data_IF_622708071299
#
_entry.id   IF_622708071299
#
_cell.length_a   1.000
_cell.length_b   1.000
_cell.length_c   1.000
_cell.angle_alpha   90.00
_cell.angle_beta   90.00
_cell.angle_gamma   90.00
#
_symmetry.space_group_name_H-M   'P 1'
#
loop_
_entity.id
_entity.type
_entity.pdbx_description
1 polymer ?
#
# COMPACT_ATOMS: atom_id res chain seq x y z
N UNK A 1 24.81 25.50 -1.73
CA UNK A 1 23.97 24.56 -1.18
C UNK A 1 22.48 23.81 -1.99
N UNK A 2 22.28 22.47 -1.60
CA UNK A 2 21.80 21.89 -1.67
C UNK A 2 20.16 22.19 -1.04
N UNK A 3 18.89 22.22 -1.82
CA UNK A 3 17.28 22.56 -1.75
C UNK A 3 16.86 21.63 -0.40
N UNK A 4 16.74 22.04 0.73
CA UNK A 4 15.80 20.81 1.68
C UNK A 4 14.84 20.28 1.03
N UNK A 5 14.93 18.54 0.62
CA UNK A 5 13.61 18.28 0.49
C UNK A 5 12.44 18.35 1.56
N UNK A 6 11.45 18.76 1.10
CA UNK A 6 10.24 18.93 1.60
C UNK A 6 9.47 17.69 2.61
N UNK A 7 9.73 17.05 2.39
CA UNK A 7 9.44 15.36 2.73
C UNK A 7 10.66 14.27 2.74
N UNK A 8 10.51 13.39 3.69
CA UNK A 8 11.08 12.01 3.29
C UNK A 8 10.56 11.18 2.88
N UNK A 9 10.30 10.23 2.13
CA UNK A 9 9.87 8.80 2.05
C UNK A 9 10.64 7.57 2.38
N UNK A 10 10.02 6.92 3.03
CA UNK A 10 10.64 5.43 3.83
C UNK A 10 9.74 4.40 2.79
N UNK A 11 10.28 3.41 1.98
CA UNK A 11 9.86 2.59 1.57
C UNK A 11 10.19 0.61 2.10
N UNK A 12 9.55 0.33 1.87
CA UNK A 12 9.83 -1.52 1.87
C UNK A 12 9.16 -2.42 1.83
N UNK A 13 9.30 -3.49 1.88
CA UNK A 13 8.30 -4.88 1.78
C UNK A 13 7.54 -4.53 3.45
N UNK A 14 6.34 -5.66 3.49
CA UNK A 14 6.63 -5.88 4.72
C UNK A 14 7.50 -6.70 5.23
N UNK A 15 7.12 -6.87 6.98
CA UNK A 15 8.81 -7.40 7.64
C UNK A 15 10.16 -7.18 7.49
N UNK A 16 10.12 -5.68 7.06
CA UNK A 16 12.02 -5.03 6.70
C UNK A 16 12.26 -4.27 7.92
N UNK A 17 11.38 -4.32 8.59
CA UNK A 17 11.58 -3.30 9.80
C UNK A 17 11.40 -1.73 9.59
N UNK A 18 10.58 -1.21 8.77
CA UNK A 18 10.66 0.13 8.49
C UNK A 18 9.98 0.73 9.87
N UNK A 19 9.10 0.23 10.67
CA UNK A 19 8.40 1.07 12.01
C UNK A 19 9.44 1.49 12.62
N UNK A 20 10.65 0.40 13.17
CA UNK A 20 12.00 0.53 14.50
C UNK A 20 12.80 2.03 13.58
N UNK A 21 12.71 2.05 12.09
CA UNK A 21 13.58 2.89 11.52
C UNK A 21 12.76 4.31 11.74
N UNK A 22 11.95 4.45 11.24
CA UNK A 22 11.07 5.58 11.31
C UNK A 22 10.64 5.86 12.47
N UNK A 23 10.14 4.95 13.16
CA UNK A 23 9.92 6.05 14.83
C UNK A 23 11.63 6.25 15.42
N UNK A 24 12.68 5.67 14.75
CA UNK A 24 14.14 6.21 15.50
C UNK A 24 14.02 7.93 14.66
N UNK A 25 13.93 8.16 13.29
CA UNK A 25 14.14 9.24 12.80
C UNK A 25 12.87 10.33 13.34
N UNK A 26 11.95 10.10 13.54
CA UNK A 26 10.73 10.99 13.66
C UNK A 26 11.01 11.45 15.08
N UNK A 27 11.81 11.06 16.56
CA UNK A 27 12.44 11.45 17.27
C UNK A 27 13.27 12.10 17.21
N UNK A 28 14.35 11.92 16.26
CA UNK A 28 15.63 13.02 15.95
C UNK A 28 15.17 14.13 15.18
N UNK A 29 14.33 14.44 14.30
CA UNK A 29 13.98 15.20 13.63
C UNK A 29 12.47 16.35 14.20
N UNK A 30 12.12 15.42 15.05
CA UNK A 30 10.93 15.81 15.70
C UNK A 30 9.85 15.92 14.15
N UNK A 31 9.61 14.89 13.73
CA UNK A 31 9.16 14.39 12.69
C UNK A 31 7.47 14.03 12.99
N UNK A 32 6.75 13.79 11.94
CA UNK A 32 5.51 13.34 12.40
C UNK A 32 5.24 12.52 10.47
N UNK A 33 4.61 10.92 11.18
CA UNK A 33 4.43 10.21 10.25
C UNK A 33 3.21 9.99 9.31
N UNK A 34 3.17 10.04 8.10
CA UNK A 34 2.23 10.27 7.15
C UNK A 34 2.16 8.27 6.65
N UNK A 35 1.28 7.48 7.04
CA UNK A 35 1.18 6.22 6.38
C UNK A 35 1.03 6.20 5.05
N UNK A 36 1.85 5.39 5.09
CA UNK A 36 1.78 4.85 3.12
C UNK A 36 1.33 3.01 3.11
N UNK A 37 0.24 3.16 3.69
CA UNK A 37 -0.39 2.08 3.82
C UNK A 37 -2.05 1.52 3.66
N UNK A 38 -2.48 0.86 2.71
CA UNK A 38 -3.56 0.79 2.53
C UNK A 38 -4.13 0.20 3.41
N UNK A 39 -3.76 -0.98 3.99
CA UNK A 39 -4.37 -1.73 5.29
C UNK A 39 -4.51 -1.17 6.64
N UNK A 40 -3.55 -0.07 6.77
CA UNK A 40 -3.61 1.08 8.49
C UNK A 40 -4.65 2.02 8.72
N UNK A 41 -5.10 2.44 7.08
CA UNK A 41 -6.31 2.91 7.11
C UNK A 41 -7.51 2.85 7.90
N UNK A 42 -7.68 1.51 7.82
CA UNK A 42 -9.23 0.52 8.15
C UNK A 42 -9.11 0.62 9.98
N UNK A 43 -10.22 1.12 10.89
CA UNK A 43 -10.47 0.97 12.22
C UNK A 43 -10.70 -0.61 12.43
N UNK A 44 -10.27 -1.15 13.36
CA UNK A 44 -10.17 -2.44 14.10
C UNK A 44 -9.64 -3.59 13.14
N UNK A 45 -8.42 -3.17 12.06
CA UNK A 45 -7.64 -3.61 11.39
C UNK A 45 -6.34 -3.76 12.25
N UNK A 46 -5.88 -4.35 13.26
CA UNK A 46 -5.06 -3.54 14.17
C UNK A 46 -4.04 -4.60 13.98
N UNK A 47 -4.41 -6.17 14.34
CA UNK A 47 -3.54 -7.07 14.46
C UNK A 47 -2.95 -7.74 13.20
N UNK A 48 -3.53 -7.94 12.10
CA UNK A 48 -3.12 -8.30 11.24
C UNK A 48 -2.58 -7.69 10.20
N UNK A 49 -2.98 -5.95 10.15
CA UNK A 49 -2.08 -5.38 9.79
C UNK A 49 -1.00 -4.85 10.27
N UNK A 50 -0.66 -5.82 11.44
CA UNK A 50 0.64 -5.10 12.43
C UNK A 50 0.67 -3.65 12.83
N UNK A 51 -0.79 -2.83 12.21
CA UNK A 51 -0.55 -1.28 13.31
C UNK A 51 0.23 -1.06 14.44
N UNK A 52 1.16 -0.02 14.26
CA UNK A 52 1.44 -0.10 15.55
C UNK A 52 0.69 0.54 16.71
N UNK A 53 0.94 0.35 17.95
CA UNK A 53 -0.22 0.34 19.30
C UNK A 53 0.60 1.88 19.35
N UNK A 54 -0.52 2.41 20.36
CA UNK A 54 -0.25 3.69 21.32
C UNK A 54 1.27 3.58 22.34
N UNK A 55 1.23 2.76 22.16
CA UNK A 55 2.54 2.40 22.87
C UNK A 55 3.86 2.45 21.97
N UNK A 56 3.51 1.99 21.18
CA UNK A 56 4.96 1.44 20.08
C UNK A 56 4.74 2.68 19.66
N UNK A 57 3.67 3.60 19.10
CA UNK A 57 3.92 5.00 18.35
C UNK A 57 5.14 5.90 19.42
N UNK A 58 5.14 5.51 20.60
CA UNK A 58 5.97 6.57 21.11
C UNK A 58 5.71 7.56 21.47
N UNK A 59 4.49 8.25 21.32
CA UNK A 59 4.29 9.88 21.31
C UNK A 59 4.41 11.02 19.47
N UNK A 60 4.78 9.70 19.12
CA UNK A 60 5.34 10.54 17.75
C UNK A 60 3.77 10.43 17.51
N UNK A 61 3.47 11.71 16.32
CA UNK A 61 1.97 11.59 15.41
C UNK A 61 1.74 10.54 14.11
N UNK A 62 1.13 9.62 14.41
CA UNK A 62 0.68 8.93 13.20
C UNK A 62 -0.40 9.73 12.28
N UNK A 63 -0.23 9.97 10.84
CA UNK A 63 -1.43 10.31 10.31
C UNK A 63 -1.77 9.20 9.00
N UNK A 64 -3.08 9.16 8.97
CA UNK A 64 -3.64 8.22 8.06
C UNK A 64 -3.88 6.91 8.72
N UNK A 65 -3.71 6.68 9.55
CA UNK A 65 -4.47 5.44 10.15
C UNK A 65 -5.65 5.69 10.63
N UNK A 66 -6.16 4.34 11.45
CA UNK A 66 -8.06 4.62 11.73
C UNK A 66 -8.87 5.83 10.93
N UNK A 67 -8.73 5.91 9.68
CA UNK A 67 -9.34 7.15 9.34
C UNK A 67 -10.94 6.80 8.81
N UNK A 68 -10.92 5.31 8.10
CA UNK A 68 -12.14 4.58 7.76
C UNK A 68 -12.40 3.70 9.05
N UNK A 69 -13.89 3.41 8.21
CA UNK A 69 -14.38 2.12 8.47
C UNK A 69 -14.57 1.12 7.49
N UNK A 70 -14.20 -0.34 7.61
CA UNK A 70 -13.87 -1.69 6.68
C UNK A 70 -14.91 -1.56 5.15
N UNK A 71 -16.09 -0.35 5.63
CA UNK A 71 -16.84 -0.91 4.53
C UNK A 71 -16.60 0.43 3.71
N UNK A 72 -15.35 0.88 4.08
CA UNK A 72 -15.05 2.27 2.90
C UNK A 72 -14.10 1.95 1.85
N UNK A 73 -13.99 2.56 1.33
CA UNK A 73 -12.57 2.47 0.07
C UNK A 73 -11.90 3.85 -0.01
N UNK A 74 -10.71 3.87 0.07
CA UNK A 74 -9.59 4.60 0.00
C UNK A 74 -8.68 4.83 -1.59
N UNK A 75 -8.88 5.49 -2.66
CA UNK A 75 -7.98 5.60 -3.66
C UNK A 75 -6.73 6.17 -3.81
N UNK A 76 -5.95 5.56 -4.23
CA UNK A 76 -4.53 6.48 -4.33
C UNK A 76 -4.57 7.79 -5.22
N UNK A 77 -5.52 8.32 -5.40
CA UNK A 77 -5.27 9.85 -5.53
C UNK A 77 -5.97 10.23 -4.11
N UNK A 78 -7.08 9.83 -3.71
CA UNK A 78 -7.12 10.54 -2.66
C UNK A 78 -6.14 10.09 -1.61
N UNK A 79 -5.30 9.25 -0.86
CA UNK A 79 -4.40 9.48 -0.73
C UNK A 79 -2.92 10.31 -0.81
N UNK A 80 -2.93 10.63 -2.48
CA UNK A 80 -1.93 11.58 -2.67
C UNK A 80 -2.21 13.03 -2.41
N UNK A 81 -4.16 13.51 -2.16
CA UNK A 81 -4.23 14.76 -1.96
C UNK A 81 -4.43 14.62 -0.50
N UNK A 82 -4.39 13.67 0.43
CA UNK A 82 -4.49 13.54 2.27
C UNK A 82 -2.76 13.83 2.02
N UNK A 83 -2.11 13.25 1.56
CA UNK A 83 -0.48 13.32 2.12
C UNK A 83 -0.07 14.56 1.43
N UNK A 84 -0.50 15.14 0.44
CA UNK A 84 0.22 16.49 -0.29
C UNK A 84 -0.67 17.49 0.90
N UNK A 85 -1.75 17.73 1.47
CA UNK A 85 -2.22 18.39 2.89
C UNK A 85 -1.44 18.25 4.22
N UNK A 86 -1.31 17.21 3.87
CA UNK A 86 -0.75 17.13 5.53
C UNK A 86 0.87 17.29 5.52
N UNK A 87 1.51 17.03 4.27
CA UNK A 87 2.85 17.85 4.15
C UNK A 87 2.95 18.84 4.34
N UNK A 88 1.98 19.45 3.78
CA UNK A 88 1.89 21.39 4.27
C UNK A 88 1.67 21.65 5.66
N UNK A 89 0.49 21.03 6.32
CA UNK A 89 -0.17 20.89 7.37
C UNK A 89 1.25 20.96 8.53
N UNK A 90 2.41 19.37 8.33
CA UNK A 90 3.06 19.62 9.31
C UNK A 90 4.66 20.27 9.56
N UNK A 91 4.59 20.58 7.86
CA UNK A 91 5.73 21.82 7.44
C UNK A 91 5.25 23.17 8.33
N UNK A 92 4.10 23.19 8.14
CA UNK A 92 3.56 24.75 8.72
C UNK A 92 3.46 24.78 10.68
N UNK A 93 3.73 23.48 10.56
CA UNK A 93 4.14 23.73 12.26
C UNK A 93 5.74 23.60 12.76
N UNK A 94 6.27 23.30 12.10
CA UNK A 94 7.98 23.50 11.57
C UNK A 94 8.32 22.22 12.12
N UNK A 95 7.02 21.11 11.56
CA UNK A 95 7.59 19.66 12.07
C UNK A 95 8.16 18.88 10.58
N UNK A 96 8.84 17.88 10.29
CA UNK A 96 9.47 17.36 9.34
C UNK A 96 7.94 16.52 9.45
N UNK A 97 7.93 16.05 7.36
CA UNK A 97 6.49 14.82 6.96
C UNK A 97 7.71 13.93 7.18
N UNK A 98 7.57 13.00 7.31
CA UNK A 98 8.19 11.56 7.12
C UNK A 98 7.14 10.60 6.81
N UNK A 99 6.98 10.02 5.32
CA UNK A 99 6.45 8.84 4.87
C UNK A 99 7.19 7.98 4.77
N UNK A 100 5.88 6.97 5.47
CA UNK A 100 6.70 5.27 5.93
C UNK A 100 5.09 4.36 5.33
N UNK A 101 5.98 3.37 4.31
CA UNK A 101 5.08 2.55 4.23
C UNK A 101 5.40 1.43 3.43
N UNK A 102 4.71 0.72 2.44
CA UNK A 102 4.44 -0.34 1.42
C UNK A 102 3.51 -0.41 0.54
N UNK A 103 2.83 0.45 0.40
CA UNK A 103 1.55 0.54 -0.76
C UNK A 103 2.15 1.64 -2.00
N UNK A 104 2.98 0.75 -2.78
CA UNK A 104 3.65 1.48 -4.31
C UNK A 104 2.79 2.29 -4.44
N UNK A 105 2.09 1.99 -4.90
CA UNK A 105 0.88 2.85 -5.93
C UNK A 105 0.74 4.18 -5.23
N UNK A 106 -0.13 4.09 -3.83
CA UNK A 106 0.32 5.27 -3.11
C UNK A 106 1.55 5.95 -3.29
N UNK A 107 2.59 5.10 -3.03
CA UNK A 107 4.02 6.18 -3.61
C UNK A 107 4.34 6.73 -4.57
N UNK A 108 3.72 6.41 -5.67
CA UNK A 108 3.86 6.79 -6.94
C UNK A 108 2.69 7.95 -7.45
N UNK A 109 1.63 7.43 -6.91
CA UNK A 109 0.54 8.77 -7.29
C UNK A 109 0.96 9.97 -6.49
N UNK A 110 1.82 9.89 -5.40
CA UNK A 110 2.60 10.99 -4.52
C UNK A 110 3.14 11.70 -5.46
N UNK A 111 4.16 10.80 -5.74
CA UNK A 111 5.54 11.37 -6.31
C UNK A 111 5.71 11.66 -7.52
N UNK A 112 4.49 11.12 -8.80
CA UNK A 112 4.35 11.28 -10.21
C UNK A 112 3.07 11.38 -10.52
N UNK A 113 2.48 12.30 -9.64
CA UNK A 113 1.02 12.15 -9.84
C UNK A 113 -0.04 11.33 -10.80
N UNK A 114 -1.22 11.38 -10.55
CA UNK A 114 -2.53 10.34 -11.42
C UNK A 114 -2.78 11.06 -12.48
N UNK A 115 -3.14 10.13 -13.50
CA UNK A 115 -3.64 10.62 -14.74
C UNK A 115 -5.43 10.66 -14.03
N UNK A 116 -6.21 11.78 -14.72
CA UNK A 116 -6.88 12.19 -14.52
C UNK A 116 -7.82 10.63 -15.14
N UNK A 117 -8.24 9.75 -13.96
CA UNK A 117 -9.60 9.20 -14.15
C UNK A 117 -11.18 9.28 -13.89
N UNK A 118 -12.20 9.05 -14.29
CA UNK A 118 -13.10 9.32 -13.70
C UNK A 118 -13.32 8.47 -12.04
N UNK A 119 -14.23 9.61 -11.48
CA UNK A 119 -14.37 8.28 -10.29
C UNK A 119 -14.82 7.58 -10.30
N UNK A 120 -14.87 6.20 -10.24
CA UNK A 120 -15.53 4.95 -9.84
C UNK A 120 -17.43 5.35 -9.58
N UNK A 121 -17.78 4.78 -11.07
CA UNK A 121 -19.55 4.82 -10.48
C UNK A 121 -19.55 3.35 -10.23
N UNK A 122 -20.11 2.89 -9.36
CA UNK A 122 -21.00 1.70 -8.15
C UNK A 122 -21.88 0.97 -8.96
N UNK A 123 -22.36 1.66 -9.60
CA UNK A 123 -23.39 0.71 -10.62
C UNK A 123 -22.49 0.26 -12.38
N UNK A 124 -22.40 1.42 -12.74
CA UNK A 124 -21.31 0.82 -13.84
C UNK A 124 -20.22 -0.16 -13.42
N UNK A 125 -20.10 -0.82 -11.99
CA UNK A 125 -18.74 -1.35 -11.73
C UNK A 125 -18.80 -2.40 -11.54
N UNK A 126 -20.63 -2.42 -10.87
CA UNK A 126 -21.44 -3.55 -10.20
C UNK A 126 -21.94 -4.61 -11.69
N UNK A 127 -22.37 -3.68 -12.68
CA UNK A 127 -22.68 -4.47 -14.00
C UNK A 127 -21.33 -4.60 -14.99
N UNK A 128 -20.52 -4.13 -14.61
CA UNK A 128 -18.84 -4.66 -15.67
C UNK A 128 -18.71 -6.33 -14.63
N UNK A 129 -18.68 -5.95 -13.77
CA UNK A 129 -18.68 -7.38 -12.24
C UNK A 129 -19.78 -8.69 -12.98
N UNK A 130 -20.96 -8.06 -13.11
CA UNK A 130 -21.75 -9.23 -13.45
C UNK A 130 -21.65 -9.67 -14.73
N UNK A 131 -21.56 -8.58 -15.77
CA UNK A 131 -21.39 -8.78 -17.19
C UNK A 131 -19.96 -10.03 -17.11
N UNK A 132 -18.82 -9.67 -16.40
CA UNK A 132 -17.92 -10.68 -16.23
C UNK A 132 -17.48 -11.97 -15.28
N UNK A 133 -18.49 -12.26 -14.24
CA UNK A 133 -18.87 -13.41 -13.90
C UNK A 133 -19.74 -13.94 -15.11
N UNK A 134 -20.64 -13.64 -15.71
CA UNK A 134 -21.42 -14.04 -16.98
C UNK A 134 -20.79 -14.88 -17.78
N UNK A 135 -20.13 -14.02 -18.82
CA UNK A 135 -19.30 -14.53 -19.97
C UNK A 135 -17.82 -14.46 -19.69
N UNK A 136 -17.49 -14.29 -18.62
CA UNK A 136 -15.87 -14.54 -18.50
C UNK A 136 -14.74 -13.45 -18.54
N UNK A 137 -14.66 -13.17 -17.95
CA UNK A 137 -13.06 -12.55 -18.19
C UNK A 137 -12.63 -12.21 -19.23
N UNK A 138 -12.10 -13.37 -20.49
CA UNK A 138 -11.41 -13.40 -21.46
C UNK A 138 -12.01 -12.88 -22.21
N UNK A 139 -13.76 -12.98 -22.15
CA UNK A 139 -14.55 -12.40 -23.75
C UNK A 139 -14.91 -10.77 -22.59
N UNK A 140 -14.53 -10.29 -21.60
CA UNK A 140 -14.68 -8.99 -21.07
C UNK A 140 -13.50 -8.07 -21.66
N UNK A 141 -12.21 -9.44 -21.63
CA UNK A 141 -10.99 -8.55 -22.74
C UNK A 141 -10.54 -8.84 -24.04
N UNK A 142 -11.84 -9.31 -25.01
CA UNK A 142 -12.03 -8.81 -26.22
C UNK A 142 -12.63 -7.87 -26.61
N UNK A 143 -14.04 -7.49 -25.46
CA UNK A 143 -14.14 -6.07 -25.63
C UNK A 143 -13.32 -5.43 -25.35
N UNK A 144 -12.96 -5.42 -24.30
CA UNK A 144 -12.11 -4.28 -24.01
C UNK A 144 -10.25 -3.50 -25.12
N UNK A 145 -10.49 -5.28 -25.89
CA UNK A 145 -9.71 -5.22 -27.40
C UNK A 145 -10.56 -3.93 -28.09
N UNK A 146 -11.63 -3.95 -28.69
CA UNK A 146 -12.36 -3.79 -29.07
C UNK A 146 -12.34 -1.85 -28.96
N UNK A 147 -12.34 -2.10 -28.08
CA UNK A 147 -12.30 -0.24 -27.37
C UNK A 147 -11.63 0.31 -26.93
N UNK A 148 -10.39 0.08 -26.78
CA UNK A 148 -9.09 0.09 -25.82
C UNK A 148 -7.84 -1.22 -26.47
N UNK A 149 -7.31 -1.26 -27.14
CA UNK A 149 -6.06 -2.29 -28.04
C UNK A 149 -5.08 -1.92 -27.06
N UNK A 150 -4.54 -0.59 -26.85
CA UNK A 150 -3.54 -0.40 -26.37
C UNK A 150 -3.66 -0.72 -24.94
N UNK A 151 -4.15 -0.67 -24.09
CA UNK A 151 -4.59 -1.20 -22.93
C UNK A 151 -4.82 -2.79 -22.59
N UNK A 152 -5.48 -3.30 -23.56
CA UNK A 152 -5.89 -4.72 -23.85
C UNK A 152 -4.44 -5.35 -24.08
N UNK A 153 -3.93 -5.09 -24.66
CA UNK A 153 -2.26 -5.66 -25.26
C UNK A 153 -1.53 -5.61 -23.57
N UNK A 154 -1.54 -4.97 -22.91
CA UNK A 154 -0.95 -4.85 -21.49
C UNK A 154 -1.11 -5.29 -19.92
N UNK A 155 -2.80 -6.17 -20.58
CA UNK A 155 -3.32 -6.90 -19.64
C UNK A 155 -2.86 -8.29 -20.16
N UNK A 156 -3.66 -9.20 -18.95
CA UNK A 156 -4.36 -10.52 -19.36
C UNK A 156 -5.37 -10.76 -19.16
N UNK A 157 -5.44 -11.85 -20.05
CA UNK A 157 -6.93 -11.97 -20.25
C UNK A 157 -8.34 -12.12 -18.70
N UNK A 158 -7.37 -12.57 -18.48
CA UNK A 158 -7.92 -13.02 -16.83
C UNK A 158 -7.71 -12.08 -15.64
N UNK A 159 -7.08 -10.70 -16.15
CA UNK A 159 -7.11 -9.54 -15.27
C UNK A 159 -8.45 -8.74 -14.83
N UNK A 160 -9.30 -9.56 -14.26
CA UNK A 160 -10.75 -8.79 -13.34
C UNK A 160 -10.60 -7.42 -13.30
N UNK A 161 -9.37 -7.08 -12.36
CA UNK A 161 -9.55 -5.39 -12.09
C UNK A 161 -9.13 -5.00 -13.08
N UNK A 162 -8.06 -5.07 -13.55
CA UNK A 162 -8.07 -3.69 -14.87
C UNK A 162 -8.51 -4.00 -15.74
N UNK A 163 -8.94 -5.18 -16.48
CA UNK A 163 -10.12 -5.36 -17.77
C UNK A 163 -11.38 -4.62 -17.23
N UNK A 164 -11.79 -4.98 -15.79
CA UNK A 164 -13.20 -3.99 -15.44
C UNK A 164 -12.77 -2.39 -15.22
N UNK A 165 -11.71 -2.02 -14.84
CA UNK A 165 -11.71 -0.45 -14.77
C UNK A 165 -11.67 0.08 -15.97
N UNK A 166 -10.75 -0.76 -16.99
CA UNK A 166 -10.28 0.01 -18.62
C UNK A 166 -12.30 0.06 -19.10
N UNK A 167 -12.70 -0.71 -18.82
CA UNK A 167 -13.82 -0.92 -19.70
C UNK A 167 -15.11 0.32 -18.31
N UNK A 168 -14.80 0.22 -16.88
CA UNK A 168 -15.73 1.21 -16.55
C UNK A 168 -15.41 2.48 -16.69
N UNK A 169 -14.13 2.85 -17.24
CA UNK A 169 -13.82 4.09 -17.79
C UNK A 169 -14.33 4.14 -18.80
N UNK A 170 -13.86 3.68 -20.13
CA UNK A 170 -14.83 3.61 -21.41
C UNK A 170 -16.10 4.08 -21.24
N UNK A 171 -16.90 3.15 -19.94
CA UNK A 171 -18.01 2.84 -20.17
C UNK A 171 -19.04 4.70 -18.85
N UNK A 172 -18.17 5.26 -18.83
CA UNK A 172 -18.42 6.81 -18.20
C UNK A 172 -17.91 7.44 -18.75
N UNK A 173 -17.09 7.36 -19.61
CA UNK A 173 -16.49 8.61 -20.57
C UNK A 173 -16.17 8.50 -21.68
N UNK A 174 -16.90 7.24 -22.39
CA UNK A 174 -16.80 6.97 -24.01
C UNK A 174 -15.32 7.21 -24.69
N UNK A 175 -14.52 7.48 -23.74
CA UNK A 175 -13.13 7.67 -24.36
C UNK A 175 -12.28 6.28 -23.98
N UNK A 176 -11.11 5.92 -24.36
CA UNK A 176 -10.54 4.76 -23.97
C UNK A 176 -9.38 5.23 -22.83
N UNK A 177 -9.52 3.99 -21.80
CA UNK A 177 -8.20 4.81 -20.47
C UNK A 177 -6.94 4.89 -21.03
N UNK A 178 -6.51 4.32 -22.04
CA UNK A 178 -5.24 4.77 -22.62
C UNK A 178 -4.83 6.08 -23.14
N UNK A 179 -5.97 6.51 -23.67
CA UNK A 179 -5.93 8.14 -24.44
C UNK A 179 -6.26 9.07 -22.77
N UNK A 180 -6.05 8.47 -21.81
CA UNK A 180 -6.10 9.95 -20.23
C UNK A 180 -4.81 9.84 -19.93
N UNK A 181 -4.15 8.58 -20.23
CA UNK A 181 -2.58 8.17 -20.00
C UNK A 181 -1.71 9.59 -20.67
N UNK A 182 -2.04 10.95 -20.13
CA UNK A 182 -0.76 11.59 -20.85
C UNK A 182 0.56 11.81 -21.06
N UNK A 183 1.23 10.37 -20.48
CA UNK A 183 2.85 10.47 -20.87
C UNK A 183 3.90 10.58 -19.88
N UNK A 184 4.15 11.62 -20.08
CA UNK A 184 5.54 11.92 -19.03
C UNK A 184 5.43 12.31 -17.96
N UNK A 185 5.20 11.92 -16.71
CA UNK A 185 5.35 12.22 -15.94
C UNK A 185 6.56 13.02 -15.41
N UNK A 186 6.48 13.73 -14.39
CA UNK A 186 7.91 14.65 -14.07
C UNK A 186 7.73 14.04 -12.79
N UNK A 187 8.84 13.14 -11.70
CA UNK A 187 9.09 13.27 -10.52
C UNK A 187 9.14 14.30 -9.57
N UNK A 188 8.24 14.76 -8.13
CA UNK A 188 8.63 15.78 -7.94
C UNK A 188 10.33 15.35 -6.91
N UNK A 189 10.96 16.30 -7.59
CA UNK A 189 12.51 16.31 -6.86
C UNK A 189 12.29 16.80 -5.43
N UNK A 190 11.47 17.69 -5.07
CA UNK A 190 11.26 17.81 -3.30
C UNK A 190 10.89 16.86 -2.53
N UNK A 191 10.62 15.62 -3.20
CA UNK A 191 10.44 14.33 -2.55
C UNK A 191 11.75 13.14 -2.55
N UNK A 192 12.19 13.48 -1.64
CA UNK A 192 13.36 12.48 -0.81
C UNK A 192 12.70 11.03 -0.61
N UNK A 193 13.70 10.19 -1.61
CA UNK A 193 12.47 9.06 -1.55
C UNK A 193 13.80 7.80 -0.93
N UNK A 194 13.67 7.11 0.43
CA UNK A 194 14.87 5.76 0.65
C UNK A 194 13.54 4.45 0.87
N UNK A 195 14.50 3.28 0.72
CA UNK A 195 13.82 2.14 0.60
C UNK A 195 14.46 0.91 1.95
N UNK A 196 14.02 0.12 2.72
CA UNK A 196 14.47 -1.01 2.66
C UNK A 196 14.32 -2.01 2.22
N UNK A 197 15.75 -2.43 1.73
CA UNK A 197 15.72 -3.49 0.35
C UNK A 197 16.13 -4.33 0.56
N UNK A 198 15.79 -5.67 1.44
CA UNK A 198 16.13 -6.79 1.69
C UNK A 198 16.65 -7.32 0.50
N UNK A 199 18.54 -8.27 0.23
CA UNK A 199 18.75 -8.55 -0.38
C UNK A 199 18.56 -10.30 -0.10
N UNK A 200 18.42 -10.83 1.10
CA UNK A 200 18.50 -12.16 1.40
C UNK A 200 16.95 -12.11 1.67
N UNK A 201 16.57 -13.29 0.86
CA UNK A 201 14.99 -13.53 0.44
C UNK A 201 14.58 -14.22 1.49
N UNK A 202 16.01 -15.74 1.78
CA UNK A 202 15.33 -16.13 2.71
C UNK A 202 15.08 -15.83 4.17
N UNK A 203 15.83 -14.59 4.73
CA UNK A 203 15.80 -14.35 5.95
C UNK A 203 14.47 -13.16 5.95
N UNK A 204 14.54 -12.71 4.68
CA UNK A 204 12.54 -12.01 4.81
C UNK A 204 11.56 -13.04 4.83
N UNK A 205 11.80 -14.42 4.47
CA UNK A 205 10.88 -15.28 3.97
C UNK A 205 10.35 -15.68 5.88
N UNK A 206 11.83 -15.78 6.55
CA UNK A 206 11.84 -15.96 8.15
C UNK A 206 10.74 -14.93 8.69
N UNK A 207 11.18 -13.60 8.43
CA UNK A 207 10.93 -12.98 9.60
C UNK A 207 9.25 -12.68 9.18
N UNK A 208 9.03 -12.56 7.73
CA UNK A 208 7.52 -12.84 7.61
C UNK A 208 6.81 -13.79 8.12
N UNK A 209 7.19 -15.19 8.15
CA UNK A 209 6.73 -16.10 8.90
C UNK A 209 7.03 -15.78 10.49
N UNK A 210 7.58 -15.65 11.51
CA UNK A 210 7.71 -15.29 12.67
C UNK A 210 6.47 -14.00 12.93
N UNK A 211 6.34 -13.06 12.22
CA UNK A 211 5.43 -11.89 12.24
C UNK A 211 4.51 -12.51 12.28
N UNK A 212 3.81 -13.70 10.91
CA UNK A 212 2.64 -14.40 11.12
C UNK A 212 2.40 -14.69 12.00
N UNK A 213 2.96 -15.53 12.50
CA UNK A 213 3.01 -16.66 13.77
C UNK A 213 2.56 -15.78 15.22
N UNK A 214 3.59 -14.18 15.21
CA UNK A 214 3.01 -13.82 16.31
C UNK A 214 1.48 -13.00 15.89
N UNK A 215 1.30 -12.30 15.14
CA UNK A 215 -0.29 -12.17 15.01
C UNK A 215 -1.33 -13.05 15.11
N UNK A 216 -1.06 -14.25 14.89
CA UNK A 216 -2.02 -15.46 15.35
C UNK A 216 -2.15 -15.44 16.82
N UNK A 217 -0.87 -15.62 17.05
CA UNK A 217 -0.99 -15.81 18.71
C UNK A 217 -1.27 -14.58 19.77
N UNK A 218 -1.27 -13.06 19.18
CA UNK A 218 -1.75 -12.11 19.61
C UNK A 218 -3.30 -12.07 19.21
N UNK A 219 -3.95 -13.04 18.68
CA UNK A 219 -5.58 -12.86 18.37
C UNK A 219 -5.94 -12.25 17.13
N UNK A 220 -5.39 -12.44 16.44
CA UNK A 220 -5.26 -11.54 14.63
C UNK A 220 -6.74 -13.10 14.43
N UNK A 221 -6.88 -13.78 15.00
CA UNK A 221 -8.44 -15.05 14.17
C UNK A 221 -9.95 -14.22 15.63
N UNK A 222 -9.65 -13.53 16.38
CA UNK A 222 -10.72 -13.08 17.29
C UNK A 222 -10.86 -11.97 16.59
N UNK A 223 -9.99 -10.60 16.33
CA UNK A 223 -9.92 -9.87 15.22
C UNK A 223 -11.08 -9.82 14.08
N UNK A 224 -10.22 -11.04 13.50
CA UNK A 224 -11.55 -11.49 12.07
C UNK A 224 -12.37 -11.25 12.67
N UNK A 225 -12.64 -12.20 13.12
CA UNK A 225 -14.44 -12.58 14.00
C UNK A 225 -15.28 -11.85 14.48
N UNK A 226 -14.81 -10.57 15.22
CA UNK A 226 -14.99 -9.22 15.45
C UNK A 226 -15.60 -8.53 14.60
N UNK A 227 -14.99 -8.35 12.95
CA UNK A 227 -15.27 -7.41 12.16
C UNK A 227 -15.92 -8.42 11.33
N UNK A 228 -16.55 -9.93 10.93
CA UNK A 228 -17.21 -10.55 10.77
C UNK A 228 -18.48 -10.28 11.21
N UNK A 229 -18.49 -9.90 12.30
CA UNK A 229 -19.85 -9.85 13.51
C UNK A 229 -20.39 -7.97 13.06
N UNK A 230 -19.97 -7.88 12.02
CA UNK A 230 -19.75 -6.56 11.98
C UNK A 230 -21.57 -6.38 11.27
N UNK A 231 -22.42 -4.97 11.34
CA UNK A 231 -23.44 -4.75 10.40
C UNK A 231 -22.36 -4.62 9.05
N UNK A 232 -23.19 -4.78 7.99
CA UNK A 232 -22.20 -4.10 6.50
C UNK A 232 -21.35 -5.11 6.31
N UNK A 233 -20.98 -5.75 6.73
CA UNK A 233 -19.54 -6.84 6.96
C UNK A 233 -19.98 -7.39 5.31
N UNK A 234 -19.09 -7.66 4.71
CA UNK A 234 -18.95 -8.18 3.09
C UNK A 234 -17.47 -8.60 2.77
N UNK A 235 -17.39 -10.20 2.82
CA UNK A 235 -15.70 -10.98 2.54
C UNK A 235 -15.21 -9.84 0.90
N UNK A 236 -15.88 -9.35 -0.02
CA UNK A 236 -16.08 -9.10 -1.12
C UNK A 236 -15.28 -7.19 -0.61
N UNK A 237 -15.72 -6.57 0.34
CA UNK A 237 -14.80 -5.62 0.50
C UNK A 237 -13.52 -5.31 0.74
N UNK A 238 -12.72 -3.97 -0.46
CA UNK A 238 -11.71 -4.17 -0.80
C UNK A 238 -10.73 -4.14 0.46
N UNK A 239 -11.03 -3.65 1.91
CA UNK A 239 -10.47 -3.81 3.36
C UNK A 239 -10.48 -5.48 3.76
N UNK A 240 -10.70 -6.34 3.59
CA UNK A 240 -11.11 -7.79 3.30
C UNK A 240 -10.35 -8.52 2.64
N UNK A 241 -10.19 -8.07 1.08
CA UNK A 241 -8.92 -8.20 0.55
C UNK A 241 -7.44 -8.12 1.05
N UNK A 242 -7.30 -7.52 2.13
CA UNK A 242 -6.09 -7.17 2.80
C UNK A 242 -5.20 -8.78 3.17
N UNK A 243 -4.01 -9.16 2.66
CA UNK A 243 -3.21 -10.45 3.25
C UNK A 243 -3.59 -10.74 4.18
N UNK A 244 -3.73 -11.55 4.78
CA UNK A 244 -4.10 -12.45 5.97
C UNK A 244 -5.67 -12.52 6.39
N UNK A 245 -6.58 -11.36 6.08
CA UNK A 245 -7.53 -11.05 6.04
C UNK A 245 -8.35 -12.25 5.55
N UNK A 246 -8.22 -12.60 4.06
CA UNK A 246 -8.65 -13.43 3.64
C UNK A 246 -8.63 -15.00 3.58
N UNK A 247 -7.42 -14.94 3.85
CA UNK A 247 -7.18 -16.67 4.62
C UNK A 247 -7.58 -16.74 5.68
N UNK A 248 -7.98 -16.05 6.44
CA UNK A 248 -8.47 -15.57 7.92
C UNK A 248 -10.13 -15.92 8.20
N UNK A 249 -10.54 -15.31 7.21
CA UNK A 249 -12.18 -15.25 6.59
C UNK A 249 -12.24 -16.68 6.33
N UNK A 250 -11.58 -17.33 5.43
CA UNK A 250 -11.71 -18.57 5.01
C UNK A 250 -11.61 -19.56 5.67
N UNK A 251 -10.90 -19.67 6.63
CA UNK A 251 -10.56 -20.57 8.22
C UNK A 251 -11.90 -20.61 8.47
N UNK A 252 -11.94 -19.30 8.92
CA UNK A 252 -12.92 -19.17 10.07
C UNK A 252 -15.01 -20.24 9.75
N UNK A 253 -14.63 -19.88 7.80
CA UNK A 253 -15.92 -20.14 7.60
C UNK A 253 -16.00 -21.82 7.21
N UNK A 254 -14.66 -22.27 7.70
CA UNK A 254 -14.62 -23.92 7.63
C UNK A 254 -13.98 -24.32 6.19
N UNK A 255 -13.52 -23.55 5.30
CA UNK A 255 -12.98 -23.90 4.12
C UNK A 255 -11.77 -24.44 3.86
N UNK A 256 -10.99 -24.21 5.12
CA UNK A 256 -9.32 -24.13 5.21
C UNK A 256 -9.65 -24.87 6.62
N UNK A 257 -8.50 -25.95 6.75
CA UNK A 257 -8.29 -26.45 8.75
C UNK A 257 -7.29 -25.19 9.02
N UNK A 258 -6.82 -25.09 9.93
CA UNK A 258 -5.72 -23.95 10.90
C UNK A 258 -4.39 -24.13 10.18
N UNK A 259 -3.96 -25.52 9.70
CA UNK A 259 -2.66 -25.65 9.27
C UNK A 259 -2.48 -24.83 7.72
N UNK A 260 -3.54 -24.91 6.86
CA UNK A 260 -3.55 -25.07 5.46
C UNK A 260 -3.66 -23.03 5.48
N UNK A 261 -4.47 -22.84 6.49
CA UNK A 261 -4.82 -20.85 7.01
C UNK A 261 -2.77 -20.49 7.35
N UNK A 262 -2.53 -21.05 7.89
CA UNK A 262 -1.10 -20.43 8.51
C UNK A 262 0.08 -20.60 7.15
N UNK A 263 -0.08 -21.53 6.16
CA UNK A 263 0.71 -21.82 5.09
C UNK A 263 0.00 -20.69 4.34
N UNK A 264 -1.07 -20.70 4.11
CA UNK A 264 -1.75 -19.93 2.58
C UNK A 264 -1.46 -18.46 3.36
N UNK A 265 -1.70 -17.90 4.74
CA UNK A 265 -1.17 -17.12 4.51
C UNK A 265 0.21 -16.43 5.17
N UNK A 266 0.98 -17.12 5.36
CA UNK A 266 2.30 -16.89 4.71
C UNK A 266 2.65 -16.62 3.88
N UNK A 267 2.65 -17.74 2.82
CA UNK A 267 2.05 -17.38 1.44
C UNK A 267 1.92 -16.26 0.50
N UNK A 268 0.95 -16.02 1.20
CA UNK A 268 0.63 -14.42 0.63
C UNK A 268 1.40 -13.66 0.97
N UNK A 269 1.63 -13.34 2.20
CA UNK A 269 2.37 -12.13 2.80
C UNK A 269 3.95 -12.63 2.14
N UNK A 270 4.24 -13.41 1.52
CA UNK A 270 5.59 -13.43 0.37
C UNK A 270 5.50 -12.88 -0.82
N UNK A 271 4.49 -13.39 -1.01
CA UNK A 271 3.83 -12.67 -2.74
C UNK A 271 3.53 -11.29 -2.17
N UNK A 272 2.79 -11.02 -1.55
CA UNK A 272 2.96 -9.37 -1.24
C UNK A 272 4.42 -8.65 -1.20
N UNK A 273 5.03 -8.95 0.12
CA UNK A 273 6.59 -8.84 -0.55
C UNK A 273 7.48 -8.23 -1.68
N UNK A 274 7.10 -9.97 -2.60
CA UNK A 274 8.02 -9.79 -3.75
C UNK A 274 7.56 -8.99 -4.59
N UNK A 275 6.01 -8.62 -4.55
CA UNK A 275 5.60 -7.38 -5.48
C UNK A 275 6.43 -5.93 -5.18
N UNK A 276 5.95 -5.93 -4.12
CA UNK A 276 6.93 -4.40 -3.58
C UNK A 276 8.00 -4.04 -3.66
N UNK A 277 9.51 -5.58 -3.71
CA UNK A 277 10.33 -5.50 -3.95
C UNK A 277 10.50 -5.16 -5.67
N UNK A 278 9.72 -5.84 -6.59
CA UNK A 278 9.75 -5.64 -7.65
C UNK A 278 9.16 -4.28 -8.19
N UNK A 279 8.25 -3.30 -7.65
CA UNK A 279 8.05 -2.12 -7.75
C UNK A 279 9.04 -1.36 -7.15
N UNK A 280 10.05 -1.74 -6.17
CA UNK A 280 11.03 -0.61 -5.70
C UNK A 280 12.06 -0.88 -6.68
N UNK A 281 12.69 -1.51 -7.20
CA UNK A 281 13.50 -2.10 -8.23
C UNK A 281 13.03 -1.03 -9.86
N UNK A 282 12.11 -0.94 -9.91
CA UNK A 282 11.68 -0.24 -11.05
C UNK A 282 11.97 1.11 -11.01
N UNK A 283 11.82 1.44 -9.54
CA UNK A 283 11.24 3.22 -8.86
C UNK A 283 12.85 3.51 -9.39
N UNK A 284 12.47 5.25 -10.04
CA UNK A 284 13.83 5.49 -10.49
C UNK A 284 14.16 6.63 -9.07
N UNK A 285 15.29 6.35 -9.16
CA UNK A 285 15.93 7.62 -7.66
C UNK A 285 15.91 7.39 -6.40
N UNK A 286 15.29 5.82 -6.48
CA UNK A 286 15.57 5.45 -4.72
C UNK A 286 17.02 5.27 -4.21
N UNK A 287 17.00 5.65 -3.11
CA UNK A 287 18.22 5.50 -2.30
C UNK A 287 17.79 3.94 -1.50
N UNK A 288 18.02 3.07 -1.90
CA UNK A 288 18.25 1.53 -1.20
C UNK A 288 19.44 1.37 0.06
N UNK A 289 18.43 0.61 1.00
CA UNK A 289 19.48 -0.11 2.32
C UNK A 289 19.18 -1.60 2.26
N UNK A 290 19.98 -2.49 2.43
CA UNK A 290 19.75 -3.94 3.23
C UNK A 290 19.52 -3.62 4.68
N UNK A 291 18.42 -3.91 4.98
CA UNK A 291 18.10 -3.68 6.68
C UNK A 291 18.84 -4.95 7.23
N UNK A 292 19.16 -5.21 6.48
CA UNK A 292 19.96 -6.68 7.51
C UNK A 292 21.62 -6.60 7.43
N UNK A 293 22.36 -5.94 6.90
CA UNK A 293 23.01 -6.21 6.48
C UNK A 293 23.88 -4.90 6.64
N UNK A 294 22.93 -3.82 6.82
CA UNK A 294 23.49 -2.20 7.08
C UNK A 294 23.19 -1.60 8.10
N UNK A 295 24.29 -1.61 9.36
CA UNK A 295 24.31 -1.40 10.59
C UNK A 295 22.88 0.16 10.39
N UNK A 296 22.10 0.02 11.53
CA UNK A 296 20.94 0.89 11.72
C UNK A 296 21.40 2.41 12.30
N UNK A 297 22.63 2.59 12.83
CA UNK A 297 22.90 3.56 12.79
C UNK A 297 22.97 3.88 11.29
N UNK A 298 23.66 3.40 10.61
CA UNK A 298 24.14 3.95 9.08
C UNK A 298 22.91 4.75 8.44
N UNK A 299 21.90 3.94 8.80
CA UNK A 299 21.01 3.79 7.60
C UNK A 299 20.52 5.39 8.39
N UNK A 300 20.20 5.24 9.78
CA UNK A 300 19.69 6.67 10.16
C UNK A 300 20.56 7.77 10.13
N UNK A 301 21.78 8.23 10.06
CA UNK A 301 22.51 8.93 9.33
C UNK A 301 22.39 9.36 7.94
N UNK A 302 22.28 8.30 6.96
CA UNK A 302 22.12 8.26 5.62
C UNK A 302 20.80 9.22 5.64
N UNK A 303 19.72 8.77 6.34
CA UNK A 303 18.30 9.06 6.28
C UNK A 303 18.37 10.34 6.65
N UNK A 304 19.41 10.93 7.55
CA UNK A 304 19.03 12.10 8.27
C UNK A 304 19.58 13.26 7.03
N UNK A 305 20.73 12.58 6.52
CA UNK A 305 21.46 13.49 5.72
C UNK A 305 20.65 13.47 4.46
N UNK A 306 19.62 12.46 4.01
CA UNK A 306 18.96 12.96 2.71
C UNK A 306 18.03 13.87 3.08
N UNK A 307 17.45 13.69 4.72
CA UNK A 307 16.20 14.83 5.21
C UNK A 307 16.45 16.51 5.17
N UNK A 308 17.33 16.72 5.37
CA UNK A 308 18.30 17.68 5.64
C UNK A 308 19.92 17.71 5.22
N UNK A 309 20.12 17.73 4.07
CA UNK A 309 21.69 17.96 3.13
C UNK A 309 22.63 19.03 3.90
N UNK A 310 21.66 19.74 4.64
CA UNK A 310 23.33 20.65 5.40
C UNK A 310 23.35 20.89 6.63
N UNK A 311 22.97 19.44 7.27
CA UNK A 311 23.11 18.92 8.29
C UNK A 311 24.82 18.23 8.12
N UNK A 312 25.77 19.00 9.00
CA UNK A 312 27.20 18.24 9.07
C UNK A 312 27.15 16.79 9.90
#
# INVERSE_FOLDING_TARGET
>A
MSEKPRALMLLGPTACGKTAVSLMLARDFAAEIISVDSALIYRGMDIGTAKPTKEEQGGVPHHLIDILDIEESYSAAAFAEDAERLIGEISGRSRYPLLVGGTMLYAKALREGMDESPATDPSVRERITALGEELGWPAMHERLTQVDPITAARLAPNDRQRVGRALEVFEITGKPLSSLHTGAKSYDPTLAVAALFPQDRAKLHEMIGKRFDAMVKAGFLDEVRALMARPGFDENLPSMRAVGYRQAIAHLKGETDFEQFLESGKAATRQLAKRQITWLRSMPGVVTFDPYETPLTTIKDKLRQMADPNLD
#
